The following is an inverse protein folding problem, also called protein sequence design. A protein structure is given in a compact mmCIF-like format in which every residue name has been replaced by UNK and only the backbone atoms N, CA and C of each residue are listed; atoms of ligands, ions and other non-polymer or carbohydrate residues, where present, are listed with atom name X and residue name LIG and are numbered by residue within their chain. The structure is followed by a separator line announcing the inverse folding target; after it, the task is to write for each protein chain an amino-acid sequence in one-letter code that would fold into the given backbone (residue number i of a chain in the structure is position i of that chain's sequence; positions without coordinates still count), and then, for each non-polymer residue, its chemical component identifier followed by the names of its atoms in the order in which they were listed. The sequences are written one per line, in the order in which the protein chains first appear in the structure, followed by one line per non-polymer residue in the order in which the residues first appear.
data_IF_590562273386
#
_entry.id   IF_590562273386
#
_cell.length_a   1.000
_cell.length_b   1.000
_cell.length_c   1.000
_cell.angle_alpha   90.00
_cell.angle_beta   90.00
_cell.angle_gamma   90.00
#
_symmetry.space_group_name_H-M   'P 1'
#
loop_
_entity.id
_entity.type
_entity.pdbx_description
1 polymer ?
#
# COMPACT_ATOMS: atom_id res chain seq x y z
N UNK A 1 28.83 13.66 -4.19
CA UNK A 1 29.39 12.87 -3.64
C UNK A 1 29.24 11.67 -4.76
N UNK A 2 30.32 10.72 -4.70
CA UNK A 2 30.23 9.65 -5.75
C UNK A 2 29.28 8.24 -5.01
N UNK A 3 27.79 8.67 -6.15
CA UNK A 3 26.98 7.01 -5.29
C UNK A 3 27.23 5.94 -5.21
N UNK A 4 28.25 5.01 -6.56
CA UNK A 4 29.09 4.25 -6.57
C UNK A 4 29.24 3.97 -4.80
N UNK A 5 30.04 4.79 -4.42
CA UNK A 5 30.70 5.00 -2.78
C UNK A 5 29.82 4.29 -1.46
N UNK A 6 28.47 4.57 -1.65
CA UNK A 6 27.74 4.06 -1.04
C UNK A 6 27.14 2.61 -1.21
N UNK A 7 26.81 2.04 -2.27
CA UNK A 7 26.75 0.94 -2.83
C UNK A 7 27.82 0.23 -2.41
N UNK A 8 28.84 0.52 -2.63
CA UNK A 8 30.12 -0.70 -2.29
C UNK A 8 30.02 -0.63 -0.68
N UNK A 9 29.43 -0.19 0.06
CA UNK A 9 29.28 0.18 1.28
C UNK A 9 27.90 -0.76 2.13
N UNK A 10 26.87 -1.08 1.38
CA UNK A 10 26.33 -1.86 1.97
C UNK A 10 26.36 -2.97 2.50
N UNK A 11 26.08 -3.54 3.43
CA UNK A 11 26.93 -5.24 3.94
C UNK A 11 25.59 -6.13 3.53
N UNK A 12 26.21 -6.65 2.71
CA UNK A 12 25.09 -8.05 2.09
C UNK A 12 25.02 -8.79 3.22
N UNK A 13 25.79 -8.97 4.20
CA UNK A 13 25.20 -9.92 5.25
C UNK A 13 24.37 -9.32 6.40
N UNK A 14 24.52 -8.15 6.24
CA UNK A 14 23.22 -7.51 7.18
C UNK A 14 22.18 -7.16 6.57
N UNK A 15 22.20 -6.99 5.48
CA UNK A 15 21.20 -7.30 4.55
C UNK A 15 19.98 -8.48 5.05
N UNK A 16 21.06 -9.63 4.38
CA UNK A 16 20.56 -11.29 4.59
C UNK A 16 20.28 -11.54 6.12
N UNK A 17 20.99 -10.75 7.23
CA UNK A 17 20.45 -11.40 8.26
C UNK A 17 19.48 -10.68 9.27
N UNK A 18 18.71 -9.16 8.70
CA UNK A 18 18.24 -8.38 8.95
C UNK A 18 16.66 -8.86 8.24
N UNK A 19 16.68 -9.34 6.81
CA UNK A 19 15.42 -9.89 5.99
C UNK A 19 15.11 -10.64 6.34
N UNK A 20 15.88 -12.14 6.70
CA UNK A 20 15.60 -13.06 7.47
C UNK A 20 15.00 -13.12 8.68
N UNK A 21 15.39 -12.42 9.44
CA UNK A 21 15.10 -12.04 10.99
C UNK A 21 13.34 -11.39 10.72
N UNK A 22 13.21 -10.08 9.90
CA UNK A 22 11.53 -9.97 9.62
C UNK A 22 10.79 -10.49 9.20
N UNK A 23 11.76 -11.60 8.18
CA UNK A 23 10.67 -12.65 7.48
C UNK A 23 10.06 -13.53 8.70
N UNK A 24 11.23 -14.16 9.44
CA UNK A 24 10.87 -14.88 11.01
C UNK A 24 9.55 -14.29 11.76
N UNK A 25 9.69 -13.27 11.95
CA UNK A 25 8.81 -12.37 12.57
C UNK A 25 7.42 -12.36 11.98
N UNK A 26 6.58 -13.09 12.24
CA UNK A 26 5.19 -12.79 11.71
C UNK A 26 4.13 -11.75 12.26
N UNK A 27 4.00 -10.90 11.55
CA UNK A 27 2.64 -10.11 11.80
C UNK A 27 1.70 -9.69 10.70
N UNK A 28 0.78 -10.70 10.62
CA UNK A 28 -0.83 -10.26 9.96
C UNK A 28 -1.62 -8.92 10.23
N UNK A 29 -2.28 -8.62 9.97
CA UNK A 29 -2.84 -6.94 10.36
C UNK A 29 -3.58 -7.48 11.32
N UNK A 30 -3.48 -6.67 12.35
CA UNK A 30 -3.54 -6.47 13.49
C UNK A 30 -2.90 -7.20 14.93
N UNK A 31 -1.81 -7.83 14.53
CA UNK A 31 -0.67 -8.57 15.08
C UNK A 31 0.46 -7.87 14.85
N UNK A 32 0.73 -6.97 14.95
CA UNK A 32 1.90 -5.84 13.77
C UNK A 32 3.22 -5.90 15.53
N UNK A 33 2.73 -6.13 16.43
CA UNK A 33 3.61 -5.49 17.95
C UNK A 33 4.98 -6.34 17.86
N UNK A 34 4.74 -7.88 17.60
CA UNK A 34 6.51 -8.11 17.46
C UNK A 34 7.22 -7.57 16.42
N UNK A 35 6.87 -7.52 15.38
CA UNK A 35 7.49 -6.71 14.16
C UNK A 35 8.04 -5.51 14.62
N UNK A 36 6.64 -4.66 15.32
CA UNK A 36 7.61 -3.16 15.74
C UNK A 36 8.22 -3.55 16.58
N UNK A 37 8.59 -4.43 17.60
CA UNK A 37 9.56 -4.05 18.20
C UNK A 37 11.17 -4.99 17.94
N UNK A 38 10.95 -6.05 16.85
CA UNK A 38 11.67 -6.11 15.90
C UNK A 38 12.62 -4.39 15.17
N UNK A 39 11.77 -4.37 14.88
CA UNK A 39 11.84 -3.07 13.83
C UNK A 39 12.69 -1.69 14.67
N UNK A 40 12.23 -1.51 15.80
CA UNK A 40 12.49 -0.85 16.83
C UNK A 40 14.01 -0.87 17.15
N UNK A 41 14.03 -2.15 17.51
CA UNK A 41 15.26 -2.55 18.17
C UNK A 41 16.38 -2.38 17.14
N UNK A 42 16.22 -2.93 15.67
CA UNK A 42 16.97 -2.65 14.83
C UNK A 42 17.34 -0.94 14.21
N UNK A 43 16.55 -0.01 14.16
CA UNK A 43 16.82 1.44 14.32
C UNK A 43 17.64 1.66 15.14
N UNK A 44 17.40 1.46 16.24
CA UNK A 44 18.33 1.89 17.37
C UNK A 44 20.01 1.26 17.46
N UNK A 45 20.23 0.13 17.06
CA UNK A 45 21.37 -0.66 16.69
C UNK A 45 22.07 0.79 15.64
N UNK A 46 21.65 1.00 14.40
CA UNK A 46 22.30 2.11 13.45
C UNK A 46 22.37 3.17 14.11
N UNK A 47 21.78 3.52 15.37
CA UNK A 47 21.93 4.41 16.16
C UNK A 47 20.37 5.89 16.11
N UNK A 48 19.72 5.57 15.83
CA UNK A 48 18.46 6.34 15.60
C UNK A 48 17.92 6.75 17.26
N UNK A 49 17.72 7.31 16.99
CA UNK A 49 16.41 7.87 18.94
C UNK A 49 15.06 6.88 18.05
N UNK A 50 14.70 5.80 18.71
CA UNK A 50 13.02 5.09 18.63
C UNK A 50 12.49 5.69 19.71
N UNK A 51 11.25 5.28 19.18
CA UNK A 51 9.50 5.15 20.01
C UNK A 51 8.93 4.25 19.45
N UNK A 52 8.26 3.72 20.04
CA UNK A 52 7.32 2.55 19.96
C UNK A 52 5.81 3.66 19.93
N UNK A 53 5.39 4.08 19.47
CA UNK A 53 3.59 5.02 19.13
C UNK A 53 2.77 4.01 19.31
N UNK A 54 1.96 3.74 20.25
CA UNK A 54 1.06 3.13 20.71
C UNK A 54 -0.25 3.63 19.81
N UNK A 55 -1.14 2.44 19.29
CA UNK A 55 -2.31 2.82 18.64
C UNK A 55 -3.48 2.90 19.36
N UNK A 56 -3.34 1.09 19.54
CA UNK A 56 -4.41 0.63 20.31
C UNK A 56 -4.14 -0.83 20.65
N UNK A 57 -4.36 -1.55 21.67
CA UNK A 57 -3.85 -2.89 22.23
C UNK A 57 -2.47 -3.14 22.22
N UNK A 58 -1.66 -4.11 21.28
CA UNK A 58 -0.23 -4.67 20.86
C UNK A 58 -0.17 -4.17 19.70
N UNK A 59 -0.51 -2.97 18.97
CA UNK A 59 -0.48 -2.53 17.65
C UNK A 59 0.35 -1.05 18.01
N UNK A 60 1.86 -0.96 17.33
CA UNK A 60 2.31 0.10 17.55
C UNK A 60 3.02 0.53 16.06
N UNK A 61 3.55 1.48 15.75
CA UNK A 61 4.12 1.93 15.20
C UNK A 61 5.46 1.90 15.78
N UNK A 62 6.57 1.62 14.96
CA UNK A 62 8.04 1.79 15.20
C UNK A 62 8.71 2.90 14.31
N UNK A 63 8.93 3.90 15.04
CA UNK A 63 9.82 5.38 14.44
C UNK A 63 11.03 5.32 14.95
N UNK A 64 11.99 5.97 14.11
CA UNK A 64 13.51 5.86 14.57
C UNK A 64 13.73 7.30 13.55
N UNK A 65 14.39 7.92 14.84
CA UNK A 65 15.12 9.48 14.18
C UNK A 65 16.36 9.30 14.34
N UNK A 66 17.40 9.76 13.17
CA UNK A 66 18.77 9.61 13.08
C UNK A 66 18.43 11.63 12.68
N UNK A 67 19.11 11.88 14.08
CA UNK A 67 19.37 13.66 13.87
C UNK A 67 20.45 14.04 12.80
N UNK A 68 19.60 15.24 11.90
CA UNK A 68 21.18 15.71 11.53
C UNK A 68 21.79 16.99 12.08
N UNK A 69 22.32 17.64 10.84
CA UNK A 69 23.09 18.88 11.67
C UNK A 69 21.93 20.06 11.94
N UNK A 70 21.08 20.24 11.61
CA UNK A 70 19.55 21.02 12.17
C UNK A 70 19.31 22.00 11.08
N UNK A 71 20.07 21.80 9.87
CA UNK A 71 20.05 23.28 8.76
C UNK A 71 18.99 22.91 7.11
N UNK A 72 18.78 20.79 7.42
CA UNK A 72 18.16 20.51 6.15
C UNK A 72 16.65 20.39 6.46
N UNK A 73 16.20 19.89 5.02
CA UNK A 73 14.53 19.01 5.26
C UNK A 73 14.82 17.69 6.27
N UNK A 74 13.48 17.58 7.06
CA UNK A 74 13.24 16.05 7.44
C UNK A 74 12.85 15.56 6.38
N UNK A 75 13.37 14.20 6.05
CA UNK A 75 12.76 13.05 5.44
C UNK A 75 12.38 12.05 5.73
N UNK A 76 11.25 11.17 5.63
CA UNK A 76 10.22 10.43 6.44
C UNK A 76 10.85 9.49 5.16
N UNK A 77 10.93 8.03 5.78
CA UNK A 77 11.09 6.49 5.50
C UNK A 77 10.30 6.04 5.55
N UNK A 78 9.13 5.45 5.02
CA UNK A 78 8.11 4.75 5.61
C UNK A 78 8.10 3.33 4.85
N UNK A 79 6.96 2.63 5.79
CA UNK A 79 6.83 1.26 5.50
C UNK A 79 5.41 0.46 6.10
N UNK A 80 4.96 -0.24 5.55
CA UNK A 80 3.88 -0.96 6.86
C UNK A 80 4.46 -2.15 7.03
N UNK A 81 4.42 -2.66 8.19
CA UNK A 81 5.13 -3.98 8.50
C UNK A 81 3.80 -5.13 8.78
N UNK A 82 2.97 -4.75 8.42
CA UNK A 82 1.60 -6.03 8.62
C UNK A 82 1.85 -6.73 6.91
N UNK A 83 1.24 -7.62 7.04
CA UNK A 83 1.33 -8.64 6.05
C UNK A 83 0.20 -9.17 5.62
N UNK A 84 -0.29 -9.39 4.22
CA UNK A 84 -1.23 -10.22 3.39
C UNK A 84 -1.82 -10.71 3.83
N UNK A 85 -1.45 -12.13 4.26
CA UNK A 85 -1.50 -13.50 5.04
C UNK A 85 -1.03 -13.60 6.21
N UNK A 86 -1.26 -14.69 7.18
CA UNK A 86 -0.75 -14.66 8.12
C UNK A 86 0.52 -15.45 7.48
N UNK A 87 0.72 -16.76 7.34
CA UNK A 87 1.78 -17.56 6.69
C UNK A 87 1.16 -18.62 7.38
N UNK A 88 0.35 -19.52 8.04
CA UNK A 88 -0.17 -20.48 8.69
C UNK A 88 -1.21 -21.40 7.54
N UNK A 89 -1.93 -20.66 6.64
CA UNK A 89 -2.48 -21.39 5.92
C UNK A 89 -2.52 -22.40 5.19
N UNK A 90 -3.32 -23.36 5.18
CA UNK A 90 -2.74 -25.01 4.57
C UNK A 90 -3.16 -24.68 3.02
N UNK A 91 -3.89 -23.75 2.45
CA UNK A 91 -3.91 -23.54 0.84
C UNK A 91 -2.86 -22.59 0.28
N UNK A 92 -2.17 -21.90 1.14
CA UNK A 92 -0.72 -21.67 1.26
C UNK A 92 0.54 -22.30 0.95
N UNK A 93 1.02 -23.49 0.41
CA UNK A 93 2.26 -23.79 0.48
C UNK A 93 3.26 -23.87 0.16
N UNK A 94 3.13 -22.30 -0.83
CA UNK A 94 4.65 -21.78 -1.63
C UNK A 94 5.68 -21.47 -0.09
N UNK A 95 7.02 -21.43 -0.29
CA UNK A 95 8.23 -20.96 0.66
C UNK A 95 8.13 -19.70 1.16
N UNK A 96 7.64 -18.75 0.00
CA UNK A 96 7.76 -17.60 -0.05
C UNK A 96 6.05 -16.74 0.60
N UNK A 97 5.03 -17.88 1.10
CA UNK A 97 3.68 -17.31 2.07
C UNK A 97 3.92 -17.67 3.62
N UNK A 98 5.49 -17.91 3.72
CA UNK A 98 5.38 -18.88 5.04
C UNK A 98 6.30 -17.83 5.99
N UNK A 99 6.00 -17.48 7.17
CA UNK A 99 7.02 -17.10 8.19
C UNK A 99 8.11 -17.72 8.53
N UNK A 100 9.07 -18.38 7.49
CA UNK A 100 10.25 -18.59 7.56
C UNK A 100 11.09 -18.24 6.33
N UNK A 101 11.97 -17.97 6.75
CA UNK A 101 12.81 -17.04 5.23
C UNK A 101 13.61 -18.35 4.97
N UNK A 102 13.43 -18.19 3.25
CA UNK A 102 14.90 -19.00 2.59
C UNK A 102 15.77 -18.32 1.71
N UNK A 103 16.42 -18.55 2.22
CA UNK A 103 17.37 -17.21 1.94
C UNK A 103 18.94 -18.57 0.42
N UNK A 104 18.61 -18.17 -0.55
CA UNK A 104 18.86 -18.44 -1.93
C UNK A 104 20.48 -17.50 -2.11
N UNK A 105 21.15 -17.96 -3.55
CA UNK A 105 22.41 -16.97 -3.42
C UNK A 105 21.97 -15.62 -3.86
N UNK A 106 20.87 -15.19 -4.67
CA UNK A 106 20.38 -13.81 -5.43
C UNK A 106 18.98 -13.46 -4.44
N UNK A 107 18.30 -14.37 -3.60
CA UNK A 107 17.18 -13.93 -3.35
C UNK A 107 16.71 -14.64 -1.77
N UNK A 108 15.95 -13.50 -1.46
CA UNK A 108 14.81 -13.88 0.23
C UNK A 108 13.61 -14.23 -0.26
N UNK A 109 13.32 -15.52 0.24
CA UNK A 109 11.53 -15.80 0.01
C UNK A 109 11.04 -15.78 1.53
N UNK A 110 9.59 -15.43 1.70
CA UNK A 110 8.89 -15.57 2.50
C UNK A 110 7.86 -14.75 2.87
N UNK A 111 6.57 -15.03 3.62
CA UNK A 111 5.68 -13.61 3.67
C UNK A 111 5.93 -12.41 3.80
N UNK A 112 5.84 -11.53 3.38
CA UNK A 112 5.55 -10.07 3.55
C UNK A 112 7.34 -9.65 2.58
N UNK A 113 8.15 -10.57 2.64
CA UNK A 113 9.23 -9.78 2.37
C UNK A 113 9.52 -8.98 1.40
N UNK A 114 8.50 -9.37 -0.17
CA UNK A 114 8.33 -8.19 -1.10
C UNK A 114 7.28 -7.05 -0.59
N UNK A 115 5.93 -7.10 0.13
CA UNK A 115 4.94 -6.51 0.00
C UNK A 115 5.25 -6.29 1.84
N UNK A 116 6.04 -5.69 2.75
CA UNK A 116 7.00 -4.51 1.97
C UNK A 116 8.31 -4.33 3.24
N UNK A 117 8.39 -5.90 4.11
CA UNK A 117 9.79 -5.68 5.41
C UNK A 117 11.05 -5.29 4.55
N UNK A 118 10.86 -5.66 3.28
CA UNK A 118 12.70 -5.58 2.26
C UNK A 118 12.85 -3.84 2.36
N UNK A 119 11.77 -3.11 2.51
CA UNK A 119 11.95 -1.58 2.68
C UNK A 119 12.84 -1.31 4.08
N UNK A 120 12.44 -1.98 5.22
CA UNK A 120 13.21 -1.82 6.56
C UNK A 120 14.86 -2.18 6.25
N UNK A 121 14.90 -3.31 5.62
CA UNK A 121 15.83 -3.67 5.10
C UNK A 121 17.11 -3.00 4.34
N UNK A 122 16.41 -2.48 3.42
CA UNK A 122 17.05 -0.69 2.70
C UNK A 122 17.55 0.28 3.44
N UNK A 123 16.38 0.73 4.18
CA UNK A 123 16.31 1.77 5.09
C UNK A 123 17.68 2.41 5.92
N UNK A 124 17.26 1.02 6.97
CA UNK A 124 18.64 0.15 7.51
C UNK A 124 20.21 0.21 7.33
N UNK A 125 19.89 -0.60 6.25
CA UNK A 125 21.40 -1.20 5.61
C UNK A 125 21.68 0.17 5.14
N UNK A 126 21.37 1.38 3.75
CA UNK A 126 21.59 2.78 3.72
C UNK A 126 21.80 3.51 4.94
N UNK A 127 21.27 3.76 6.26
CA UNK A 127 21.87 4.43 7.19
C UNK A 127 23.07 3.72 7.88
N UNK A 128 23.55 2.51 7.91
CA UNK A 128 24.85 1.91 8.60
C UNK A 128 26.11 2.27 7.43
N UNK A 129 25.64 2.16 6.12
CA UNK A 129 26.62 2.52 4.95
C UNK A 129 26.75 3.95 5.23
N UNK A 130 26.32 4.84 5.39
CA UNK A 130 26.24 6.16 5.34
C UNK A 130 26.99 6.42 6.96
N UNK A 131 26.50 5.79 7.77
CA UNK A 131 27.66 6.01 9.55
C UNK A 131 28.85 5.90 8.80
N UNK A 132 29.06 4.61 8.63
CA UNK A 132 30.52 3.79 7.92
C UNK A 132 31.03 4.71 6.78
N UNK A 133 30.46 5.56 6.05
CA UNK A 133 31.03 6.60 5.12
C UNK A 133 31.34 8.05 5.83
N UNK A 134 31.06 8.40 7.18
CA UNK A 134 30.97 9.09 7.73
C UNK A 134 30.13 10.73 7.13
N UNK A 135 28.95 10.02 6.59
CA UNK A 135 27.91 11.29 6.07
C UNK A 135 27.13 11.11 7.03
N UNK A 136 27.09 12.72 7.05
CA UNK A 136 25.70 13.19 7.73
C UNK A 136 25.15 14.15 7.53
N UNK A 137 23.65 14.09 7.57
CA UNK A 137 22.81 15.25 6.67
C UNK A 137 22.38 16.21 7.20
N UNK A 138 22.28 16.83 6.78
CA UNK A 138 21.81 18.41 7.20
C UNK A 138 20.33 18.43 7.90
N UNK A 139 19.09 17.60 7.57
CA UNK A 139 18.33 17.69 8.08
C UNK A 139 18.19 16.13 8.69
N UNK A 140 17.03 16.01 9.82
CA UNK A 140 16.78 14.37 10.10
C UNK A 140 16.26 13.62 9.63
N UNK A 141 16.46 12.15 9.36
CA UNK A 141 15.95 11.23 8.96
C UNK A 141 15.06 10.39 10.03
N UNK A 142 13.84 10.18 9.34
CA UNK A 142 12.56 9.61 10.07
C UNK A 142 12.64 8.29 9.22
N UNK A 143 12.88 7.19 9.85
CA UNK A 143 12.21 5.92 9.53
C UNK A 143 11.27 5.08 10.24
N UNK A 144 9.99 4.72 9.56
CA UNK A 144 8.66 4.21 10.41
C UNK A 144 8.44 3.26 9.83
N UNK A 145 8.48 2.30 11.13
CA UNK A 145 7.26 1.55 10.37
C UNK A 145 5.73 1.32 11.25
N UNK A 146 4.96 1.51 9.72
CA UNK A 146 3.64 1.74 10.46
C UNK A 146 2.59 0.40 10.07
N UNK A 147 2.08 0.19 10.97
CA UNK A 147 0.42 -0.84 11.38
C UNK A 147 -0.72 -0.56 10.32
N UNK A 148 -1.00 -1.88 10.05
CA UNK A 148 -2.43 -1.67 9.31
C UNK A 148 -2.86 -1.02 7.97
N UNK A 149 -1.64 -1.57 6.93
CA UNK A 149 -1.84 -0.94 5.49
C UNK A 149 -3.04 -1.43 4.84
N UNK A 150 -2.37 -3.10 4.62
CA UNK A 150 -3.19 -3.99 4.03
C UNK A 150 -4.26 -4.13 3.67
N UNK A 151 -4.57 -3.91 2.63
CA UNK A 151 -6.28 -3.18 2.46
C UNK A 151 -7.53 -4.36 3.18
N UNK A 152 -7.33 -3.86 3.99
CA UNK A 152 -8.78 -4.54 5.27
C UNK A 152 -9.60 -3.27 5.86
N UNK A 153 -11.02 -3.89 5.72
CA UNK A 153 -11.78 -2.61 6.26
C UNK A 153 -13.18 -3.70 6.97
N UNK A 154 -13.37 -2.87 8.34
CA UNK A 154 -14.47 -4.05 9.51
C UNK A 154 -15.82 -3.56 8.44
N UNK A 155 -16.28 -4.38 8.68
CA UNK A 155 -18.32 -4.93 7.89
C UNK A 155 -18.78 -6.50 8.44
N UNK A 156 -20.04 -6.05 8.65
CA UNK A 156 -20.44 -7.05 9.37
C UNK A 156 -20.25 -7.92 10.19
N UNK A 157 -20.08 -9.19 10.48
CA UNK A 157 -19.59 -9.91 10.97
C UNK A 157 -18.01 -9.61 11.56
N UNK A 158 -16.93 -8.94 10.38
CA UNK A 158 -16.07 -9.26 10.30
C UNK A 158 -15.13 -7.61 11.14
N UNK A 159 -15.05 -7.24 12.35
CA UNK A 159 -14.60 -6.16 13.73
C UNK A 159 -13.44 -6.24 13.96
N UNK A 160 -13.15 -5.28 14.79
CA UNK A 160 -12.01 -5.83 15.47
C UNK A 160 -10.30 -5.30 14.66
N UNK A 161 -9.20 -5.47 15.46
CA UNK A 161 -8.24 -5.23 15.20
C UNK A 161 -7.71 -6.04 13.99
N UNK A 162 -7.89 -6.81 13.54
CA UNK A 162 -7.45 -7.83 12.42
C UNK A 162 -8.28 -7.40 10.96
N UNK A 163 -9.22 -6.79 11.31
CA UNK A 163 -9.65 -5.65 9.87
C UNK A 163 -9.71 -4.09 9.97
N UNK A 164 -8.58 -3.77 10.61
CA UNK A 164 -8.35 -2.62 10.62
C UNK A 164 -7.11 -2.40 9.82
N UNK A 165 -6.81 -1.75 8.77
CA UNK A 165 -6.06 -2.05 7.87
C UNK A 165 -6.25 -0.53 6.93
N UNK A 166 -5.70 -0.46 5.96
CA UNK A 166 -5.99 0.86 4.80
C UNK A 166 -5.17 1.96 5.41
N UNK A 167 -4.04 1.87 5.58
CA UNK A 167 -3.24 2.82 6.30
C UNK A 167 -3.36 3.59 7.48
N UNK A 168 -4.19 2.91 8.36
CA UNK A 168 -4.55 3.15 9.62
C UNK A 168 -3.16 4.02 10.69
N UNK A 169 -2.06 2.92 10.58
CA UNK A 169 -1.20 3.37 11.49
C UNK A 169 0.18 5.04 10.73
N UNK A 170 0.03 5.01 9.97
CA UNK A 170 0.84 6.05 9.53
C UNK A 170 -0.17 7.51 9.34
N UNK A 171 -1.41 7.20 9.01
CA UNK A 171 -2.48 8.38 9.47
C UNK A 171 -2.19 8.49 11.17
N UNK A 172 -2.41 7.71 11.64
CA UNK A 172 -2.75 8.03 13.14
C UNK A 172 -0.85 8.21 13.67
N UNK A 173 -0.15 7.60 13.25
CA UNK A 173 1.67 9.07 13.27
C UNK A 173 1.38 10.39 12.55
N UNK A 174 1.05 10.41 11.37
CA UNK A 174 1.28 11.58 10.82
C UNK A 174 0.10 12.65 11.82
N UNK A 175 -0.83 12.41 12.35
CA UNK A 175 -1.83 13.55 13.04
C UNK A 175 -1.23 13.60 14.52
N UNK A 176 -0.37 12.56 15.21
CA UNK A 176 0.24 12.64 16.28
C UNK A 176 1.50 12.86 16.47
N UNK A 177 1.78 13.63 15.20
CA UNK A 177 3.05 14.85 15.76
C UNK A 177 4.08 14.59 14.87
N UNK A 178 4.19 13.09 13.83
CA UNK A 178 5.18 13.17 13.45
C UNK A 178 4.92 13.50 12.15
N UNK A 179 6.03 14.53 11.12
CA UNK A 179 6.06 15.40 10.03
C UNK A 179 6.85 15.13 9.34
N UNK A 180 7.15 15.71 8.20
CA UNK A 180 8.22 15.41 7.67
C UNK A 180 8.04 16.88 6.41
N UNK A 181 9.61 16.94 5.22
CA UNK A 181 9.32 17.84 4.45
C UNK A 181 9.19 16.93 2.70
N UNK A 182 9.51 15.75 3.72
CA UNK A 182 9.67 14.46 2.09
C UNK A 182 9.43 13.56 2.70
N UNK A 183 8.82 12.44 1.78
CA UNK A 183 8.34 11.37 2.20
C UNK A 183 8.98 10.32 1.14
N UNK A 184 9.79 9.14 1.21
CA UNK A 184 9.80 7.98 0.49
C UNK A 184 8.83 6.79 1.46
N UNK A 185 8.08 6.30 0.50
CA UNK A 185 7.46 4.88 0.55
C UNK A 185 7.95 3.77 -0.16
N UNK A 186 8.26 2.60 0.28
CA UNK A 186 8.74 1.77 0.00
C UNK A 186 8.18 0.39 -0.28
N UNK A 187 7.27 0.91 -0.92
CA UNK A 187 5.97 -0.22 -1.69
C UNK A 187 6.63 -1.04 -2.54
N UNK A 188 6.64 -2.13 -3.37
CA UNK A 188 7.16 -2.74 -4.35
C UNK A 188 6.88 -2.62 -5.85
N UNK A 189 7.50 -1.37 -5.91
CA UNK A 189 7.62 -0.84 -7.50
C UNK A 189 8.29 -1.33 -8.39
N UNK A 190 8.87 -2.45 -8.14
CA UNK A 190 10.01 -2.88 -8.95
C UNK A 190 11.35 -1.88 -9.50
N UNK A 191 11.93 -1.38 -8.51
CA UNK A 191 12.72 -0.20 -8.92
C UNK A 191 12.01 0.63 -9.55
N UNK A 192 10.85 1.18 -10.29
CA UNK A 192 10.37 2.24 -10.82
C UNK A 192 9.88 3.31 -10.28
N UNK A 193 10.52 4.80 -10.19
CA UNK A 193 9.92 6.18 -9.30
C UNK A 193 8.20 5.75 -9.57
N UNK A 194 7.23 5.94 -8.55
CA UNK A 194 5.97 5.88 -8.64
C UNK A 194 5.44 7.83 -8.58
N UNK A 195 4.94 8.52 -9.14
CA UNK A 195 4.11 9.69 -9.00
C UNK A 195 2.89 9.60 -8.78
N UNK A 196 2.11 8.86 -8.34
CA UNK A 196 0.48 9.17 -8.10
C UNK A 196 0.30 7.25 -8.13
N UNK A 197 -1.16 7.20 -7.15
CA UNK A 197 -1.90 5.88 -7.69
C UNK A 197 -3.52 6.72 -7.94
N UNK A 198 -4.31 4.94 -7.57
CA UNK A 198 -5.81 5.35 -7.90
C UNK A 198 -6.34 5.53 -6.43
N UNK A 199 -7.13 5.89 -6.42
CA UNK A 199 -8.01 6.32 -5.27
C UNK A 199 -8.97 4.77 -5.74
N UNK A 200 -10.05 4.17 -4.11
CA UNK A 200 -10.63 3.01 -4.70
C UNK A 200 -11.55 3.47 -3.17
N UNK A 201 -12.93 3.00 -3.59
CA UNK A 201 -14.19 2.14 -2.64
C UNK A 201 -14.89 1.22 -2.78
N UNK A 202 -15.44 0.82 -1.88
CA UNK A 202 -15.69 0.01 -1.47
C UNK A 202 -17.38 -0.38 -0.85
N UNK A 203 -18.08 -1.33 -1.63
CA UNK A 203 -19.46 -0.91 -2.03
C UNK A 203 -20.14 -2.78 -1.15
N UNK A 204 -21.39 -2.72 -0.57
CA UNK A 204 -21.61 -3.85 -0.14
C UNK A 204 -22.69 -3.15 -0.96
N UNK A 205 -23.82 -4.27 -1.52
CA UNK A 205 -24.74 -4.29 -2.02
C UNK A 205 -25.98 -5.67 -2.16
N UNK A 206 -27.10 -5.21 -1.33
CA UNK A 206 -27.75 -6.08 -0.80
C UNK A 206 -29.30 -6.16 -1.74
N UNK A 207 -29.70 -7.61 -1.69
CA UNK A 207 -30.32 -8.15 -2.74
C UNK A 207 -31.04 -8.86 -1.83
N UNK A 208 -32.62 -8.71 -1.51
CA UNK A 208 -33.83 -9.20 -0.64
C UNK A 208 -34.81 -10.49 -1.41
N UNK A 209 -35.18 -11.36 -0.79
CA UNK A 209 -35.46 -12.25 -1.45
C UNK A 209 -36.77 -12.81 -0.37
N UNK A 210 -38.07 -13.93 -0.52
CA UNK A 210 -38.84 -14.44 0.44
C UNK A 210 -37.92 -15.39 1.27
N UNK A 211 -38.18 -15.76 2.20
CA UNK A 211 -37.67 -17.47 3.34
C UNK A 211 -38.73 -17.99 3.29
N UNK A 212 -38.86 -18.58 2.43
CA UNK A 212 -39.75 -19.61 2.02
C UNK A 212 -39.41 -21.50 2.05
N UNK A 213 -40.28 -22.46 1.94
CA UNK A 213 -40.22 -23.82 2.22
C UNK A 213 -39.28 -23.92 1.00
N UNK A 214 -38.20 -24.99 0.62
CA UNK A 214 -38.15 -25.48 -1.45
C UNK A 214 -38.98 -25.56 -2.03
N UNK A 215 -40.44 -26.13 -1.25
CA UNK A 215 -41.36 -26.87 -2.15
C UNK A 215 -42.16 -25.84 -2.72
N UNK A 216 -42.28 -24.57 -2.15
CA UNK A 216 -42.68 -23.19 -3.05
C UNK A 216 -41.64 -22.40 -3.70
N UNK A 217 -40.37 -23.03 -3.98
CA UNK A 217 -39.39 -22.23 -4.92
C UNK A 217 -39.95 -21.47 -6.16
N UNK A 218 -40.52 -22.06 -6.83
CA UNK A 218 -41.29 -21.59 -8.11
C UNK A 218 -42.06 -20.39 -8.18
N UNK A 219 -42.75 -20.14 -6.70
CA UNK A 219 -43.53 -19.11 -6.60
C UNK A 219 -42.97 -18.33 -5.61
N UNK A 220 -41.84 -17.85 -4.93
CA UNK A 220 -41.16 -16.81 -4.19
C UNK A 220 -39.64 -16.69 -5.06
N UNK A 221 -39.84 -15.59 -4.55
CA UNK A 221 -38.70 -14.63 -4.84
C UNK A 221 -37.23 -15.11 -4.29
N UNK A 222 -35.96 -15.83 -4.86
CA UNK A 222 -34.85 -15.78 -4.70
C UNK A 222 -34.03 -14.72 -4.50
N UNK A 223 -33.30 -14.31 -3.36
CA UNK A 223 -32.19 -13.33 -3.37
C UNK A 223 -30.61 -13.84 -4.13
N UNK A 224 -30.83 -15.47 -4.48
CA UNK A 224 -29.21 -15.61 -5.39
C UNK A 224 -29.99 -15.34 -6.26
N UNK A 225 -31.26 -15.67 -7.35
CA UNK A 225 -31.41 -15.45 -8.40
C UNK A 225 -31.38 -14.01 -9.03
N UNK A 226 -31.80 -13.09 -8.11
CA UNK A 226 -32.01 -11.86 -8.37
C UNK A 226 -30.33 -11.35 -8.06
N UNK A 227 -29.58 -11.63 -7.09
CA UNK A 227 -27.71 -11.30 -7.09
C UNK A 227 -27.25 -11.66 -8.39
N UNK A 228 -27.74 -12.65 -8.82
CA UNK A 228 -27.00 -13.39 -10.44
C UNK A 228 -27.42 -12.47 -11.57
N UNK A 229 -28.62 -12.07 -11.48
CA UNK A 229 -28.96 -10.94 -12.38
C UNK A 229 -28.36 -9.63 -12.32
N UNK A 230 -28.00 -9.31 -11.34
CA UNK A 230 -27.47 -8.11 -11.19
C UNK A 230 -26.57 -8.15 -11.36
N UNK A 231 -25.17 -9.62 -11.63
CA UNK A 231 -23.86 -9.48 -11.32
C UNK A 231 -23.75 -9.54 -12.76
N UNK A 232 -24.84 -10.49 -13.51
CA UNK A 232 -24.49 -10.08 -15.08
C UNK A 232 -24.52 -8.97 -16.01
N UNK A 233 -25.68 -7.66 -15.19
CA UNK A 233 -26.12 -6.65 -16.04
C UNK A 233 -25.12 -5.89 -15.48
N UNK A 234 -24.25 -5.89 -14.65
CA UNK A 234 -23.08 -4.98 -13.95
C UNK A 234 -22.02 -5.28 -14.76
N UNK A 235 -21.85 -6.42 -15.28
CA UNK A 235 -20.63 -6.36 -16.52
C UNK A 235 -20.73 -5.42 -17.65
N UNK A 236 -22.16 -4.84 -17.83
CA UNK A 236 -21.47 -4.00 -19.33
C UNK A 236 -21.51 -3.00 -19.02
N UNK A 237 -21.77 -2.21 -17.06
CA UNK A 237 -21.35 -0.55 -17.05
C UNK A 237 -19.86 -1.02 -16.40
N UNK A 238 -19.21 -2.24 -15.84
CA UNK A 238 -17.95 -1.87 -15.27
C UNK A 238 -17.08 -2.35 -16.88
N UNK A 239 -17.52 -2.87 -17.92
CA UNK A 239 -16.54 -2.73 -18.88
C UNK A 239 -16.67 -0.49 -19.35
N UNK A 240 -17.47 -0.15 -19.63
CA UNK A 240 -17.32 1.35 -19.82
C UNK A 240 -17.22 1.96 -18.57
N UNK A 241 -17.13 1.66 -17.70
CA UNK A 241 -16.71 2.12 -16.41
C UNK A 241 -15.17 2.40 -16.68
N UNK A 242 -14.32 1.28 -16.59
CA UNK A 242 -13.01 1.37 -17.20
C UNK A 242 -12.30 1.73 -18.66
N UNK A 243 -13.26 1.79 -19.35
CA UNK A 243 -12.74 2.58 -20.43
C UNK A 243 -13.18 4.07 -20.32
N UNK A 244 -13.76 4.67 -19.71
CA UNK A 244 -13.59 6.21 -19.27
C UNK A 244 -12.87 6.92 -18.16
N UNK A 245 -12.43 5.84 -17.15
CA UNK A 245 -11.80 5.93 -16.41
C UNK A 245 -10.20 5.75 -16.49
N UNK A 246 -9.86 5.20 -17.39
CA UNK A 246 -8.13 4.94 -17.97
C UNK A 246 -7.68 5.90 -17.85
N UNK A 247 -6.49 6.23 -16.92
CA UNK A 247 -5.93 7.42 -16.63
C UNK A 247 -4.03 7.41 -16.90
N UNK A 248 -3.80 7.82 -17.56
CA UNK A 248 -2.08 7.78 -17.91
C UNK A 248 -2.00 6.23 -18.35
N UNK A 249 -2.56 5.55 -18.68
CA UNK A 249 -2.37 4.26 -19.67
C UNK A 249 -2.95 3.41 -18.51
N UNK A 250 -3.53 3.81 -17.39
CA UNK A 250 -3.77 2.63 -16.08
C UNK A 250 -5.44 2.11 -16.63
N UNK A 251 -5.73 1.02 -16.88
CA UNK A 251 -6.87 0.71 -16.23
C UNK A 251 -7.74 0.65 -15.38
N UNK A 252 -8.80 1.33 -14.85
CA UNK A 252 -9.10 1.10 -12.92
C UNK A 252 -9.81 -0.83 -13.03
N UNK A 253 -9.28 -0.92 -11.96
CA UNK A 253 -10.07 -2.01 -11.28
C UNK A 253 -11.37 -1.70 -11.07
N UNK A 254 -12.31 -2.82 -11.35
CA UNK A 254 -13.39 -3.59 -10.36
C UNK A 254 -13.86 -4.51 -10.47
N UNK A 255 -13.38 -4.76 -9.29
CA UNK A 255 -13.95 -6.29 -8.69
C UNK A 255 -14.48 -6.63 -7.66
N UNK A 256 -15.49 -7.38 -8.66
CA UNK A 256 -16.54 -8.53 -7.65
C UNK A 256 -16.09 -9.29 -6.66
N UNK A 257 -15.73 -9.27 -5.40
CA UNK A 257 -14.90 -9.93 -4.51
C UNK A 257 -15.14 -11.13 -3.83
N UNK A 258 -16.24 -10.43 -3.50
CA UNK A 258 -17.20 -11.51 -2.79
C UNK A 258 -18.81 -11.82 -3.05
N UNK A 259 -19.17 -12.60 -2.86
CA UNK A 259 -20.62 -12.88 -3.01
C UNK A 259 -21.38 -13.78 -2.01
N UNK A 260 -22.52 -13.74 -1.23
CA UNK A 260 -22.68 -14.33 0.03
C UNK A 260 -24.19 -14.57 -0.20
N UNK A 261 -24.71 -15.57 0.18
CA UNK A 261 -26.19 -15.90 0.31
C UNK A 261 -26.73 -16.88 0.78
N UNK A 262 -27.59 -17.17 1.32
CA UNK A 262 -28.51 -18.47 1.86
C UNK A 262 -27.81 -18.95 2.95
N UNK A 263 -28.69 -20.04 3.44
CA UNK A 263 -28.08 -20.89 4.72
C UNK A 263 -27.46 -22.22 4.38
N UNK A 264 -26.20 -22.91 4.53
CA UNK A 264 -25.48 -24.03 3.59
C UNK A 264 -25.81 -24.92 4.55
N UNK A 265 -26.40 -24.53 5.81
CA UNK A 265 -26.72 -25.63 6.41
C UNK A 265 -28.56 -26.15 6.55
N UNK A 266 -29.08 -25.21 5.72
CA UNK A 266 -30.37 -25.03 5.61
C UNK A 266 -31.22 -25.12 4.10
N UNK A 267 -30.66 -25.84 3.28
CA UNK A 267 -30.90 -26.19 1.99
C UNK A 267 -32.20 -26.03 1.33
N UNK A 268 -33.19 -26.49 2.32
CA UNK A 268 -34.65 -26.75 1.99
C UNK A 268 -35.47 -25.33 2.50
N UNK A 269 -34.31 -24.00 2.40
CA UNK A 269 -35.25 -22.58 2.10
C UNK A 269 -34.63 -21.40 0.97
N UNK A 270 -35.49 -21.39 0.36
CA UNK A 270 -35.11 -20.09 -0.13
C UNK A 270 -34.48 -19.21 0.19
N UNK A 271 -33.06 -18.21 -0.34
CA UNK A 271 -32.66 -17.63 -0.20
C UNK A 271 -33.32 -16.51 0.49
N UNK A 272 -33.54 -15.69 1.25
CA UNK A 272 -34.44 -14.22 1.60
C UNK A 272 -33.04 -13.10 1.61
N UNK A 273 -31.63 -13.26 1.19
CA UNK A 273 -30.70 -12.13 1.20
C UNK A 273 -29.34 -12.95 0.46
N UNK A 274 -29.04 -11.86 -0.54
CA UNK A 274 -27.78 -12.16 -1.29
C UNK A 274 -26.99 -10.65 -0.95
N UNK A 275 -25.84 -10.98 -0.91
CA UNK A 275 -24.49 -9.91 -1.02
C UNK A 275 -23.57 -9.68 -1.65
N UNK A 276 -23.68 -8.61 -2.45
CA UNK A 276 -22.30 -8.50 -3.58
C UNK A 276 -21.31 -7.43 -3.06
N UNK A 277 -19.97 -7.49 -2.52
CA UNK A 277 -18.99 -6.81 -1.95
C UNK A 277 -18.35 -6.74 -2.98
N UNK A 278 -17.77 -5.07 -3.38
CA UNK A 278 -17.25 -4.68 -4.68
C UNK A 278 -16.30 -3.94 -4.21
N UNK A 279 -14.94 -3.82 -4.97
CA UNK A 279 -13.89 -2.93 -5.09
C UNK A 279 -13.86 -1.80 -6.07
N UNK A 280 -14.20 -0.37 -5.83
CA UNK A 280 -14.01 0.39 -7.38
C UNK A 280 -12.69 0.98 -7.83
N UNK A 281 -11.78 0.89 -8.45
CA UNK A 281 -10.69 1.72 -8.52
C UNK A 281 -11.22 2.81 -9.36
N UNK A 282 -10.57 4.69 -9.01
CA UNK A 282 -10.55 5.82 -9.55
C UNK A 282 -9.26 6.52 -9.82
N UNK A 283 -9.23 7.24 -11.05
CA UNK A 283 -8.30 8.05 -11.27
C UNK A 283 -8.45 9.15 -9.86
N UNK A 284 -7.17 9.75 -9.74
CA UNK A 284 -6.61 10.97 -8.54
C UNK A 284 -7.52 11.82 -8.92
N UNK A 285 -8.32 12.27 -10.03
CA UNK A 285 -8.97 14.00 -10.30
C UNK A 285 -10.74 13.10 -10.04
N UNK A 286 -10.75 12.08 -9.14
CA UNK A 286 -12.02 11.97 -9.01
C UNK A 286 -12.26 11.90 -7.76
N UNK A 287 -13.62 12.22 -7.23
CA UNK A 287 -14.06 12.20 -6.02
C UNK A 287 -14.31 11.03 -5.65
N UNK A 288 -14.49 10.55 -4.24
CA UNK A 288 -14.81 9.06 -3.73
C UNK A 288 -16.80 9.51 -3.70
N UNK A 289 -17.15 10.41 -3.60
CA UNK A 289 -18.24 10.17 -3.29
C UNK A 289 -19.01 11.00 -5.09
N UNK A 290 -18.61 11.21 -5.77
CA UNK A 290 -18.37 10.96 -7.15
C UNK A 290 -18.97 9.11 -7.97
N UNK A 291 -17.58 9.05 -7.57
CA UNK A 291 -17.55 7.50 -7.93
C UNK A 291 -18.85 6.57 -7.33
N UNK A 292 -19.46 6.90 -5.60
CA UNK A 292 -20.13 6.25 -5.06
C UNK A 292 -21.62 7.10 -5.79
N UNK A 293 -22.10 7.53 -6.07
CA UNK A 293 -23.28 8.22 -6.93
C UNK A 293 -23.11 7.70 -8.52
N UNK A 294 -22.08 7.55 -9.20
CA UNK A 294 -22.33 6.95 -10.30
C UNK A 294 -23.07 5.46 -10.05
N UNK A 295 -21.86 5.03 -9.11
CA UNK A 295 -22.19 3.12 -8.86
C UNK A 295 -23.44 2.86 -7.97
N UNK A 296 -24.28 3.83 -7.53
CA UNK A 296 -25.38 3.98 -6.80
C UNK A 296 -26.54 4.18 -8.59
N UNK A 297 -26.42 5.07 -8.89
CA UNK A 297 -27.27 5.08 -9.87
C UNK A 297 -27.47 4.14 -11.28
N UNK A 298 -25.98 3.41 -11.40
CA UNK A 298 -26.13 2.20 -12.23
C UNK A 298 -26.97 0.91 -11.68
N UNK A 299 -26.40 0.64 -10.54
CA UNK A 299 -27.10 -0.35 -9.67
C UNK A 299 -28.53 0.10 -9.34
N UNK A 300 -29.33 0.93 -9.31
CA UNK A 300 -30.25 0.97 -9.02
C UNK A 300 -31.12 1.63 -10.66
N UNK A 301 -30.60 1.63 -11.49
CA UNK A 301 -31.20 1.55 -12.58
C UNK A 301 -31.34 -0.23 -13.21
N UNK A 302 -30.25 -0.60 -13.15
CA UNK A 302 -30.12 -2.28 -12.99
C UNK A 302 -31.55 -2.69 -12.47
N UNK A 303 -30.82 -2.03 -11.21
CA UNK A 303 -32.55 -2.89 -10.37
C UNK A 303 -34.11 -2.72 -10.45
N UNK A 304 -34.39 -1.70 -10.87
CA UNK A 304 -35.59 -1.08 -11.62
C UNK A 304 -35.88 -1.49 -12.79
N UNK A 305 -34.90 -1.83 -13.77
CA UNK A 305 -35.26 -2.26 -14.89
C UNK A 305 -35.55 -3.96 -14.81
N UNK A 306 -34.75 -4.43 -14.24
CA UNK A 306 -34.69 -6.30 -14.07
C UNK A 306 -35.12 -7.32 -12.84
N UNK A 307 -34.77 -6.29 -11.70
CA UNK A 307 -35.31 -7.07 -10.65
C UNK A 307 -36.35 -6.90 -10.16
N UNK A 308 -36.98 -7.81 -9.00
CA UNK A 308 -38.33 -7.73 -8.45
C UNK A 308 -38.25 -6.93 -7.09
N UNK A 309 -37.27 -6.39 -6.49
CA UNK A 309 -37.19 -5.49 -5.62
C UNK A 309 -36.04 -4.32 -5.59
N UNK A 310 -36.40 -3.48 -4.42
CA UNK A 310 -34.79 -2.37 -4.41
C UNK A 310 -34.11 -3.31 -4.17
N UNK A 311 -33.14 -2.80 -3.88
CA UNK A 311 -31.79 -2.96 -3.19
C UNK A 311 -30.69 -1.84 -2.51
N UNK A 312 -30.41 -2.53 -1.34
CA UNK A 312 -29.31 -1.49 -0.42
C UNK A 312 -28.17 -1.52 -0.58
N UNK A 313 -27.70 -0.15 -0.60
CA UNK A 313 -26.09 0.10 -0.95
C UNK A 313 -25.33 0.40 0.26
N UNK A 314 -24.38 -0.14 0.71
CA UNK A 314 -23.80 0.11 1.76
C UNK A 314 -21.98 0.40 1.57
N UNK A 315 -21.90 1.59 1.32
CA UNK A 315 -20.02 1.70 1.55
C UNK A 315 -19.75 1.99 2.37
N UNK A 316 -18.22 1.08 2.56
CA UNK A 316 -17.99 0.83 3.83
C UNK A 316 -16.41 1.36 3.84
N UNK A 317 -15.74 1.51 2.83
CA UNK A 317 -14.21 2.15 2.89
C UNK A 317 -14.49 2.55 1.83
N UNK A 318 -13.23 3.93 1.93
CA UNK A 318 -13.17 5.47 0.93
C UNK A 318 -11.83 5.77 1.20
N UNK A 319 -10.68 5.42 -0.30
CA UNK A 319 -9.51 6.77 0.04
C UNK A 319 -9.65 7.17 -1.62
N UNK A 320 -9.48 8.47 -1.39
CA UNK A 320 -9.16 9.52 -3.08
C UNK A 320 -7.95 9.10 -3.44
N UNK A 321 -7.39 8.84 -4.66
CA UNK A 321 -6.26 9.01 -5.27
C UNK A 321 -5.64 9.79 -5.22
N UNK A 322 -4.18 10.30 -5.65
CA UNK A 322 -3.13 10.91 -5.21
C UNK A 322 -2.27 11.06 -6.52
N UNK A 323 -1.95 12.48 -6.65
CA UNK A 323 -0.36 12.35 -7.59
C UNK A 323 -0.13 13.73 -7.54
N UNK A 324 1.82 13.21 -7.93
CA UNK A 324 2.48 14.72 -8.10
C UNK A 324 3.24 14.36 -9.32
N UNK A 325 3.41 15.51 -9.52
CA UNK A 325 3.99 16.04 -11.00
C UNK A 325 5.33 15.26 -10.77
N UNK A 326 5.64 14.90 -12.11
CA UNK A 326 6.65 13.99 -12.49
C UNK A 326 8.08 14.81 -12.21
N UNK A 327 8.24 16.12 -12.43
CA UNK A 327 9.53 16.97 -11.58
C UNK A 327 9.01 17.90 -10.45
N UNK A 328 8.47 16.78 -9.64
CA UNK A 328 8.25 17.27 -8.09
C UNK A 328 9.89 17.17 -7.57
N UNK A 329 10.64 18.20 -7.05
CA UNK A 329 11.38 17.46 -6.14
C UNK A 329 11.86 16.00 -5.60
N UNK A 330 11.10 15.60 -4.66
CA UNK A 330 10.89 14.26 -4.15
C UNK A 330 10.94 13.14 -5.50
N UNK A 331 10.38 12.91 -6.47
CA UNK A 331 10.45 12.47 -7.24
C UNK A 331 11.81 12.73 -8.16
N UNK A 332 12.08 13.75 -8.66
CA UNK A 332 13.76 13.67 -9.53
C UNK A 332 14.35 13.01 -8.47
N UNK A 333 14.69 13.53 -7.65
CA UNK A 333 15.55 12.85 -6.32
C UNK A 333 15.43 11.70 -6.37
N UNK A 334 14.77 10.36 -6.52
CA UNK A 334 14.56 9.52 -6.64
C UNK A 334 14.91 8.83 -8.03
N UNK A 335 14.47 9.10 -9.01
CA UNK A 335 14.85 9.02 -10.44
C UNK A 335 16.33 9.67 -10.79
N UNK A 336 16.84 11.03 -10.35
CA UNK A 336 18.21 11.13 -10.61
C UNK A 336 19.23 10.14 -9.61
N UNK A 337 18.88 9.36 -8.14
CA UNK A 337 19.75 8.45 -7.90
C UNK A 337 19.69 7.11 -8.07
N UNK A 338 18.34 7.21 -9.14
CA UNK A 338 17.47 5.63 -9.32
C UNK A 338 19.58 5.62 -10.55
N UNK A 339 19.41 6.69 -11.44
CA UNK A 339 19.90 6.83 -12.75
C UNK A 339 21.84 6.67 -12.26
N UNK A 340 21.94 7.03 -11.34
CA UNK A 340 23.28 7.23 -10.83
C UNK A 340 24.00 5.72 -10.16
N UNK A 341 22.89 5.25 -9.60
CA UNK A 341 23.17 4.02 -8.61
C UNK A 341 23.33 2.85 -9.31
N UNK A 342 22.17 2.54 -10.45
CA UNK A 342 22.16 1.80 -11.29
C UNK A 342 22.65 1.85 -12.91
N UNK A 343 22.57 2.70 -13.29
CA UNK A 343 23.46 3.36 -14.83
C UNK A 343 22.20 3.01 -15.66
N UNK A 344 20.80 2.96 -15.15
CA UNK A 344 19.67 3.27 -16.13
C UNK A 344 18.93 4.00 -16.11
N UNK A 345 18.30 5.13 -16.76
CA UNK A 345 17.36 5.44 -16.61
C UNK A 345 15.86 5.04 -16.77
N UNK A 346 15.24 5.30 -15.50
CA UNK A 346 13.95 4.74 -15.51
C UNK A 346 13.27 5.71 -15.14
N UNK A 347 11.87 6.31 -16.08
CA UNK A 347 11.08 7.31 -15.90
C UNK A 347 9.95 7.04 -14.40
N UNK A 348 9.94 8.06 -14.02
CA UNK A 348 8.74 8.46 -12.98
C UNK A 348 7.42 7.93 -13.85
N UNK A 349 6.42 6.67 -13.07
CA UNK A 349 5.22 6.23 -13.68
C UNK A 349 4.25 6.52 -12.57
N UNK A 350 3.09 6.34 -13.55
CA UNK A 350 1.81 6.27 -12.74
C UNK A 350 1.46 4.92 -11.90
N UNK A 351 1.07 4.75 -10.87
CA UNK A 351 0.98 3.54 -10.21
C UNK A 351 0.51 2.27 -10.89
N UNK A 352 0.36 0.99 -11.43
CA UNK A 352 -0.37 0.21 -11.42
C UNK A 352 -2.16 0.39 -10.21
N UNK A 353 -3.01 -0.32 -10.61
CA UNK A 353 -4.37 0.22 -9.82
C UNK A 353 -4.64 -0.53 -8.57
N UNK A 354 -3.26 0.16 -7.70
CA UNK A 354 -3.56 -0.32 -6.47
C UNK A 354 -3.21 1.44 -5.44
N UNK A 355 -3.90 1.02 -3.94
CA UNK A 355 -3.27 2.47 -3.23
C UNK A 355 -2.40 1.97 -1.96
N UNK A 356 -2.13 2.94 -1.49
CA UNK A 356 -1.02 2.79 -0.55
C UNK A 356 -0.83 3.80 0.30
N UNK A 357 0.02 4.15 1.46
CA UNK A 357 0.05 5.21 2.67
C UNK A 357 0.22 6.32 1.99
N UNK A 358 0.86 6.51 0.44
CA UNK A 358 1.40 7.67 -0.16
C UNK A 358 0.33 8.70 -0.11
N UNK A 359 -1.37 7.98 -0.23
CA UNK A 359 -2.54 9.30 -0.47
C UNK A 359 -2.57 10.02 0.80
N UNK A 360 -2.52 9.25 2.00
CA UNK A 360 -2.58 10.02 3.54
C UNK A 360 -1.37 11.28 3.45
N UNK A 361 -0.04 10.59 3.46
CA UNK A 361 1.38 11.67 3.43
C UNK A 361 0.77 12.70 2.32
N UNK A 362 0.24 12.72 1.27
CA UNK A 362 0.41 13.53 0.30
C UNK A 362 -0.54 14.95 0.34
N UNK A 363 -1.90 13.77 1.13
CA UNK A 363 -3.06 14.87 1.55
C UNK A 363 -2.89 15.65 2.66
N UNK A 364 -1.85 15.20 4.06
CA UNK A 364 -0.90 16.02 4.64
C UNK A 364 -0.39 16.58 4.61
N UNK A 365 0.11 17.16 3.08
CA UNK A 365 1.12 18.18 3.06
C UNK A 365 2.66 17.47 3.00
N UNK A 366 2.43 16.07 2.97
CA UNK A 366 4.23 15.58 2.84
C UNK A 366 3.80 14.74 1.22
N UNK A 367 4.65 15.19 0.54
CA UNK A 367 5.26 15.17 -0.62
C UNK A 367 6.06 13.68 -0.72
N UNK A 368 5.41 12.55 -1.40
CA UNK A 368 5.87 10.99 -2.01
C UNK A 368 6.25 11.00 -2.86
N UNK A 369 7.25 10.17 -2.85
CA UNK A 369 7.71 8.71 -3.83
C UNK A 369 7.43 7.96 -3.52
N UNK A 370 6.67 7.11 -4.25
CA UNK A 370 6.75 5.29 -3.70
C UNK A 370 7.93 4.85 -4.57
N UNK A 371 8.83 4.13 -4.41
CA UNK A 371 10.14 3.68 -4.76
C UNK A 371 10.41 2.16 -3.71
N UNK A 372 10.54 0.87 -4.36
CA UNK A 372 10.68 -0.30 -3.71
C UNK A 372 11.61 -1.48 -4.54
N UNK A 373 11.82 -2.19 -4.07
CA UNK A 373 12.91 -3.17 -4.62
C UNK A 373 11.72 -4.02 -5.48
N UNK A 374 12.62 -4.94 -6.18
CA UNK A 374 11.59 -5.87 -7.38
C UNK A 374 11.63 -7.35 -6.39
N UNK A 375 11.39 -8.73 -7.18
CA UNK A 375 11.31 -9.64 -7.02
C UNK A 375 9.88 -10.00 -7.40
N UNK A 376 9.39 -10.61 -6.33
CA UNK A 376 7.39 -10.95 -6.98
C UNK A 376 6.89 -9.54 -7.76
N UNK A 377 6.75 -8.28 -7.19
CA UNK A 377 6.26 -7.09 -7.96
C UNK A 377 7.09 -7.11 -9.34
N UNK A 378 8.20 -7.19 -9.92
CA UNK A 378 8.62 -7.28 -11.35
C UNK A 378 7.53 -7.88 -12.01
N UNK A 379 6.93 -9.26 -11.69
CA UNK A 379 6.29 -9.71 -12.59
C UNK A 379 4.97 -9.10 -13.23
N UNK A 380 4.50 -8.42 -11.40
CA UNK A 380 3.51 -7.69 -12.11
C UNK A 380 3.44 -6.23 -13.20
N UNK A 381 4.99 -5.53 -12.97
CA UNK A 381 5.06 -4.56 -13.48
C UNK A 381 5.65 -5.22 -15.51
N UNK A 382 6.33 -6.05 -15.59
CA UNK A 382 5.90 -6.47 -16.82
C UNK A 382 4.86 -7.16 -17.19
N UNK A 383 4.00 -7.56 -16.89
CA UNK A 383 2.33 -7.86 -17.49
C UNK A 383 2.03 -9.21 -17.86
N UNK A 384 3.26 -9.70 -16.73
CA UNK A 384 2.94 -11.46 -16.91
C UNK A 384 1.73 -12.06 -17.12
N UNK A 385 1.05 -11.12 -16.18
CA UNK A 385 -0.21 -11.62 -15.46
C UNK A 385 -0.57 -12.50 -14.29
N UNK A 386 0.81 -13.06 -13.57
CA UNK A 386 1.24 -13.83 -12.96
C UNK A 386 1.56 -13.52 -11.58
N UNK A 387 1.29 -12.27 -11.03
CA UNK A 387 1.54 -11.79 -10.33
C UNK A 387 2.09 -12.60 -8.83
N UNK A 388 1.32 -13.59 -8.85
CA UNK A 388 1.60 -14.78 -7.77
C UNK A 388 2.32 -16.33 -7.99
N UNK A 389 3.53 -16.33 -8.09
CA UNK A 389 4.04 -17.47 -7.93
C UNK A 389 3.32 -18.31 -7.15
N UNK A 390 2.80 -19.50 -7.43
CA UNK A 390 2.66 -20.86 -6.54
C UNK A 390 3.72 -21.26 -5.14
N UNK A 391 4.60 -20.26 -5.28
CA UNK A 391 6.19 -20.09 -4.17
C UNK A 391 6.00 -18.72 -3.55
N UNK A 392 4.99 -17.88 -3.84
CA UNK A 392 4.80 -16.76 -2.53
C UNK A 392 5.51 -15.58 -3.29
N UNK A 393 5.89 -14.95 -1.83
CA UNK A 393 6.83 -13.51 -2.64
C UNK A 393 8.43 -13.89 -1.89
N UNK A 394 9.36 -13.20 -3.09
CA UNK A 394 10.83 -12.91 -2.82
C UNK A 394 11.00 -12.11 -3.49
N UNK A 395 12.41 -11.65 -2.69
CA UNK A 395 12.85 -10.38 -3.06
C UNK A 395 14.35 -10.65 -3.86
N UNK A 396 15.04 -10.01 -4.55
CA UNK A 396 16.67 -9.94 -5.38
C UNK A 396 17.18 -9.61 -3.81
N UNK A 397 18.54 -10.20 -3.49
CA UNK A 397 19.30 -9.36 -2.35
C UNK A 397 19.94 -8.39 -3.29
N UNK A 398 20.46 -8.15 -4.34
CA UNK A 398 20.87 -6.89 -4.84
C UNK A 398 20.10 -6.15 -5.10
N UNK A 399 18.74 -5.86 -5.14
CA UNK A 399 17.76 -5.29 -5.29
C UNK A 399 17.69 -4.47 -4.33
N UNK A 400 17.72 -5.03 -2.93
CA UNK A 400 17.66 -4.54 -1.61
C UNK A 400 19.04 -3.15 -1.17
N UNK A 401 20.14 -3.83 -2.30
CA UNK A 401 21.57 -3.87 -1.78
C UNK A 401 21.55 -2.28 -2.29
N UNK A 402 20.80 -2.13 -3.73
CA UNK A 402 20.62 -1.18 -4.64
C UNK A 402 19.73 0.20 -3.95
N UNK A 403 18.63 -0.53 -3.80
CA UNK A 403 17.66 0.70 -2.98
C UNK A 403 18.07 1.19 -2.17
N UNK A 404 18.58 0.07 -0.97
CA UNK A 404 19.43 1.40 0.42
C UNK A 404 20.26 2.76 -0.46
N UNK A 405 21.15 2.14 -1.19
CA UNK A 405 22.31 3.29 -2.07
C UNK A 405 21.26 4.22 -2.36
N UNK A 406 20.10 3.78 -3.46
CA UNK A 406 19.32 4.85 -3.99
C UNK A 406 18.52 5.75 -2.96
N UNK A 407 18.20 5.58 -1.91
CA UNK A 407 16.94 6.39 -1.19
C UNK A 407 18.13 6.97 -0.25
N UNK A 408 18.89 6.69 0.14
CA UNK A 408 20.33 7.43 0.87
C UNK A 408 20.80 8.43 -0.08
N UNK A 409 21.18 8.51 -1.73
CA UNK A 409 21.60 8.96 -2.45
C UNK A 409 20.33 10.51 -2.80
N UNK A 410 18.95 9.77 -2.89
CA UNK A 410 18.14 11.07 -2.52
C UNK A 410 18.03 12.12 -1.66
N UNK A 411 18.12 10.98 -0.03
CA UNK A 411 17.70 12.11 0.83
C UNK A 411 18.87 13.02 0.51
N UNK A 412 20.22 12.74 0.12
CA UNK A 412 20.87 13.79 0.00
C UNK A 412 20.76 14.99 -0.60
N UNK A 413 20.52 14.09 -2.45
CA UNK A 413 19.76 15.37 -3.34
C UNK A 413 18.86 16.28 -2.34
N UNK A 414 17.70 15.59 -1.81
CA UNK A 414 16.83 16.48 -1.04
C UNK A 414 17.56 17.59 -0.26
N UNK A 415 18.38 17.57 0.74
CA UNK A 415 19.24 17.84 1.27
C UNK A 415 19.84 18.93 0.94
N UNK A 416 20.02 19.05 -0.70
CA UNK A 416 20.71 20.44 -1.25
C UNK A 416 19.89 21.20 -1.77
N UNK A 417 18.92 20.70 -1.75
CA UNK A 417 17.46 21.85 -2.00
C UNK A 417 17.14 23.19 -1.15
N UNK A 418 17.36 24.41 -1.60
CA UNK A 418 17.33 25.28 -0.95
C UNK A 418 15.44 25.57 -0.03
N UNK A 419 15.95 25.88 0.65
CA UNK A 419 14.23 26.03 1.55
C UNK A 419 12.89 27.07 0.98
N UNK A 420 13.37 27.76 0.16
CA UNK A 420 12.71 28.60 -0.96
C UNK A 420 12.04 27.70 -1.80
N UNK A 421 12.96 27.04 -2.29
CA UNK A 421 12.66 26.31 -3.80
C UNK A 421 11.04 24.92 -3.07
N UNK A 422 11.34 24.48 -1.56
CA UNK A 422 11.19 23.47 -0.82
C UNK A 422 9.75 23.71 -0.42
N UNK A 423 9.44 25.24 0.11
CA UNK A 423 8.12 25.54 0.27
C UNK A 423 7.49 26.06 -0.86
N UNK A 424 7.92 26.51 -2.65
CA UNK A 424 7.42 26.58 -3.67
C UNK A 424 6.70 25.32 -4.26
N UNK A 425 7.95 24.19 -4.31
CA UNK A 425 6.90 22.79 -4.04
C UNK A 425 5.89 22.27 -3.63
N UNK A 426 5.45 22.68 -2.28
CA UNK A 426 4.31 22.22 -1.63
C UNK A 426 3.24 23.27 -1.85
N UNK A 427 3.65 24.10 -2.63
CA UNK A 427 2.12 25.39 -2.70
C UNK A 427 1.70 24.62 -4.10
N UNK A 428 2.52 23.66 -4.82
CA UNK A 428 1.83 23.10 -5.95
C UNK A 428 1.23 21.86 -5.77
N UNK A 429 1.17 21.25 -4.38
CA UNK A 429 0.54 20.12 -4.24
C UNK A 429 -0.91 20.06 -4.65
N UNK A 430 -1.59 19.17 -4.70
CA UNK A 430 -3.30 19.21 -4.86
C UNK A 430 -3.85 19.26 -3.69
N UNK A 431 -4.86 20.22 -3.33
CA UNK A 431 -5.20 20.32 -2.00
C UNK A 431 -4.64 21.43 -1.16
N UNK A 432 -3.17 21.57 -1.32
CA UNK A 432 -2.44 22.77 -0.19
C UNK A 432 -2.48 24.07 -0.89
N UNK A 433 -3.82 24.78 -0.01
CA UNK A 433 -3.89 26.67 -0.36
C UNK A 433 -2.14 26.75 -0.40
N UNK A 434 -1.69 27.66 -1.05
CA UNK A 434 -0.78 28.38 -0.90
C UNK A 434 -0.68 29.20 0.25
N UNK A 435 -0.27 28.94 1.33
CA UNK A 435 -0.23 29.58 2.55
C UNK A 435 0.95 30.81 1.88
N UNK A 436 -0.24 32.07 2.02
CA UNK A 436 0.54 33.60 1.53
C UNK A 436 1.72 34.00 2.63
N UNK A 437 3.30 33.61 2.02
CA UNK A 437 4.24 33.98 2.36
C UNK A 437 3.78 35.66 3.37
N UNK A 438 3.77 35.71 4.93
CA UNK A 438 3.44 36.73 5.35
C UNK A 438 5.08 37.09 5.40
#
# INVERSE_FOLDING_TARGET
MNPERLLNLVDRKLVIDMATELVNTASPTGEEGNMARALERMLREVGCRTELQNIYDDRFNAIGRLAGSGSGPTILMSGHMDTSVRGDEDYLVGKGWKNQAVVEPDRIWGNGICNMKNAFVSYIAGIDAMRRAGIKLPGDLVVAGTAGEIEMAPIDEFQGKHYHGYGMGLRFMLIHGVTADYHFLGEPTAQVPSTGMMGTTWAKVSVHGDFAHSAFHDSTLSALDEMWLLWHELTGWIAEYKKENTYAGVVPAVNRACMRGGLPWRAARTCNLAQLYVDIRFPPQRYPIDVQREFTQAVQAIAKAKLKRPVDIHYYMSRPGTELPANHPVVQSVVDAHRETNGVDVPAMFSPPFCTDAIDANRLGIPTCVYGSGGTSRLAVAGSGDIRSKEGEFVLIDDMIKEAAVMMNAAMRLNDIPRDRMIAARASMPGVQASKAA
#
